data_IF_122604630412
#
_entry.id   IF_122604630412
#
_cell.length_a   1.000
_cell.length_b   1.000
_cell.length_c   1.000
_cell.angle_alpha   90.00
_cell.angle_beta   90.00
_cell.angle_gamma   90.00
#
_symmetry.space_group_name_H-M   'P 1'
#
loop_
_entity.id
_entity.type
_entity.pdbx_description
1 polymer ?
#
# COMPACT_ATOMS: atom_id res chain seq x y z
N UNK A 1 19.24 -2.58 -47.51
CA UNK A 1 17.66 -3.16 -47.08
C UNK A 1 17.89 -4.79 -46.90
N UNK A 2 17.28 -4.96 -45.69
CA UNK A 2 17.09 -6.20 -44.60
C UNK A 2 18.45 -6.38 -43.86
N UNK A 3 18.43 -6.04 -42.43
CA UNK A 3 17.93 -6.95 -41.52
C UNK A 3 16.98 -6.59 -40.22
N UNK A 4 15.99 -7.35 -40.87
CA UNK A 4 14.93 -7.01 -39.88
C UNK A 4 14.94 -7.75 -38.87
N UNK A 5 15.20 -8.23 -37.96
CA UNK A 5 15.32 -9.11 -36.78
C UNK A 5 14.99 -8.81 -35.34
N UNK A 6 13.95 -8.24 -35.03
CA UNK A 6 12.91 -7.82 -33.79
C UNK A 6 14.31 -7.76 -32.89
N UNK A 7 14.12 -6.58 -32.22
CA UNK A 7 14.92 -6.36 -31.15
C UNK A 7 13.87 -6.32 -29.53
N UNK A 8 13.82 -8.06 -29.35
CA UNK A 8 13.52 -7.66 -27.97
C UNK A 8 14.10 -6.86 -26.67
N UNK A 9 13.37 -6.27 -26.56
CA UNK A 9 13.88 -5.17 -25.47
C UNK A 9 14.17 -5.63 -24.24
N UNK A 10 15.26 -5.37 -23.62
CA UNK A 10 16.13 -6.50 -22.31
C UNK A 10 15.01 -6.63 -21.22
N UNK A 11 14.06 -5.53 -21.73
CA UNK A 11 13.32 -5.32 -20.06
C UNK A 11 12.28 -6.49 -20.24
N UNK A 12 11.70 -6.67 -21.25
CA UNK A 12 10.71 -8.06 -22.13
C UNK A 12 11.09 -9.54 -21.24
N UNK A 13 12.39 -9.79 -21.17
CA UNK A 13 12.63 -11.08 -20.28
C UNK A 13 12.99 -10.79 -18.86
N UNK A 14 12.94 -10.00 -18.32
CA UNK A 14 13.07 -9.87 -16.64
C UNK A 14 11.94 -10.37 -15.87
N UNK A 15 12.56 -11.01 -14.93
CA UNK A 15 10.91 -11.24 -13.91
C UNK A 15 10.72 -9.86 -12.98
N UNK A 16 9.72 -9.54 -12.90
CA UNK A 16 9.15 -8.36 -12.08
C UNK A 16 9.28 -8.69 -10.97
N UNK A 17 9.71 -9.73 -10.55
CA UNK A 17 10.19 -9.93 -8.95
C UNK A 17 11.58 -10.00 -8.67
N UNK A 18 12.54 -10.78 -8.82
CA UNK A 18 13.73 -10.81 -8.93
C UNK A 18 14.40 -9.99 -9.95
N UNK A 19 13.45 -9.04 -10.62
CA UNK A 19 14.37 -8.47 -11.52
C UNK A 19 15.49 -8.61 -12.59
N UNK A 20 15.96 -10.18 -12.99
CA UNK A 20 16.48 -10.90 -13.54
C UNK A 20 15.73 -11.62 -14.80
N UNK A 21 16.60 -11.75 -15.61
CA UNK A 21 16.23 -13.05 -17.01
C UNK A 21 15.55 -14.41 -16.13
N UNK A 22 14.58 -14.52 -17.14
CA UNK A 22 13.83 -15.65 -16.23
C UNK A 22 14.40 -16.80 -16.27
N UNK A 23 13.93 -17.60 -15.28
CA UNK A 23 14.89 -18.56 -14.97
C UNK A 23 13.19 -19.73 -14.64
N UNK A 24 13.30 -20.95 -15.37
CA UNK A 24 11.67 -21.62 -15.49
C UNK A 24 10.54 -20.76 -15.27
N UNK A 25 10.70 -19.97 -16.59
CA UNK A 25 9.56 -18.83 -16.32
C UNK A 25 8.18 -19.72 -16.25
N UNK A 26 7.16 -19.22 -15.80
CA UNK A 26 5.99 -19.34 -15.59
C UNK A 26 4.91 -18.16 -15.72
N UNK A 27 3.60 -18.28 -16.86
CA UNK A 27 2.75 -17.92 -16.91
C UNK A 27 1.60 -18.12 -16.38
N UNK A 28 1.26 -16.52 -15.73
CA UNK A 28 -0.25 -16.36 -14.71
C UNK A 28 -1.28 -16.59 -15.81
N UNK A 29 -2.65 -17.09 -15.21
CA UNK A 29 -3.79 -16.68 -15.99
C UNK A 29 -3.93 -15.06 -16.47
N UNK A 30 -3.56 -14.29 -15.79
CA UNK A 30 -3.72 -13.31 -16.40
C UNK A 30 -2.23 -12.60 -17.66
N UNK A 31 -1.79 -13.73 -17.68
CA UNK A 31 -0.89 -13.65 -19.16
C UNK A 31 0.60 -13.08 -18.49
N UNK A 32 1.21 -12.62 -17.21
CA UNK A 32 2.08 -12.41 -17.09
C UNK A 32 3.24 -13.08 -16.52
N UNK A 33 4.52 -12.97 -16.78
CA UNK A 33 5.42 -13.84 -16.27
C UNK A 33 6.14 -13.95 -15.46
N UNK A 34 6.41 -14.61 -14.42
CA UNK A 34 7.68 -15.08 -13.46
C UNK A 34 8.54 -16.36 -13.45
N UNK A 35 9.75 -15.63 -12.34
CA UNK A 35 10.51 -17.36 -12.74
C UNK A 35 9.41 -17.84 -11.70
N UNK A 36 9.33 -19.29 -11.49
CA UNK A 36 8.59 -20.59 -10.85
C UNK A 36 8.93 -19.95 -9.67
N UNK A 37 10.32 -20.17 -8.99
CA UNK A 37 10.05 -20.08 -7.49
C UNK A 37 9.97 -18.62 -7.34
N UNK A 38 9.96 -17.46 -7.72
CA UNK A 38 9.84 -16.44 -7.63
C UNK A 38 8.56 -16.54 -7.04
N UNK A 39 7.73 -16.55 -8.18
CA UNK A 39 5.98 -16.23 -7.67
C UNK A 39 5.61 -17.69 -6.79
N UNK A 40 6.03 -19.20 -6.57
CA UNK A 40 5.96 -19.69 -5.80
C UNK A 40 5.97 -19.34 -4.19
N UNK A 41 7.35 -18.60 -4.05
CA UNK A 41 7.41 -17.75 -2.48
C UNK A 41 6.64 -16.58 -2.47
N UNK A 42 6.60 -16.20 -3.41
CA UNK A 42 5.36 -14.57 -3.13
C UNK A 42 4.02 -14.94 -2.73
N UNK A 43 3.57 -16.38 -3.18
CA UNK A 43 2.03 -16.65 -2.69
C UNK A 43 2.23 -17.60 -1.32
N UNK A 44 3.88 -18.21 -0.63
CA UNK A 44 4.02 -18.61 0.24
C UNK A 44 4.14 -17.74 1.46
N UNK A 45 4.26 -16.42 1.05
CA UNK A 45 4.32 -15.57 1.91
C UNK A 45 3.04 -14.99 2.30
N UNK A 46 2.22 -14.46 1.06
CA UNK A 46 0.72 -13.77 1.21
C UNK A 46 -0.01 -14.37 1.61
N UNK A 47 -0.19 -16.10 1.82
CA UNK A 47 -1.45 -16.71 1.69
C UNK A 47 -2.53 -16.54 0.73
N UNK A 48 -2.26 -15.87 -0.34
CA UNK A 48 -3.04 -15.74 -1.23
C UNK A 48 -2.87 -15.67 -3.00
N UNK A 49 -3.11 -16.21 -3.48
CA UNK A 49 -2.98 -16.46 -5.29
C UNK A 49 -3.26 -15.43 -5.99
N UNK A 50 -2.60 -14.54 -6.17
CA UNK A 50 -2.70 -13.06 -6.66
C UNK A 50 -1.73 -12.87 -7.89
N UNK A 51 -1.88 -12.34 -8.65
CA UNK A 51 -0.63 -11.83 -9.76
C UNK A 51 0.23 -10.82 -8.95
N UNK A 52 1.07 -10.74 -8.72
CA UNK A 52 2.41 -10.17 -8.24
C UNK A 52 2.76 -8.86 -8.78
N UNK A 53 2.04 -8.35 -10.38
CA UNK A 53 2.45 -7.44 -11.23
C UNK A 53 0.86 -6.89 -11.17
N UNK A 54 -0.27 -7.36 -11.59
CA UNK A 54 -1.31 -6.68 -11.85
C UNK A 54 -2.23 -6.98 -10.78
N UNK A 55 -1.90 -7.45 -9.52
CA UNK A 55 -3.10 -7.81 -8.83
C UNK A 55 -4.05 -8.25 -9.02
N UNK A 56 -4.53 -9.28 -9.67
CA UNK A 56 -5.48 -9.72 -10.30
C UNK A 56 -5.54 -11.23 -9.29
N UNK A 57 -6.63 -11.15 -8.81
CA UNK A 57 -6.97 -12.23 -7.79
C UNK A 57 -7.17 -13.85 -8.53
N UNK A 58 -6.61 -14.90 -8.07
CA UNK A 58 -7.01 -16.29 -8.84
C UNK A 58 -7.79 -16.68 -7.73
N UNK A 59 -8.96 -16.98 -8.21
CA UNK A 59 -10.03 -17.87 -7.42
C UNK A 59 -10.12 -19.22 -6.76
N UNK A 60 -8.95 -20.01 -7.47
CA UNK A 60 -8.24 -20.51 -7.60
C UNK A 60 -6.47 -20.79 -7.45
N UNK A 61 -5.98 -21.28 -6.93
CA UNK A 61 -4.47 -21.39 -6.87
C UNK A 61 -4.01 -22.14 -8.12
N UNK A 62 -3.91 -21.89 -9.08
CA UNK A 62 -3.05 -22.13 -10.17
C UNK A 62 -2.39 -23.04 -10.17
N UNK A 63 -2.27 -24.09 -11.31
CA UNK A 63 -0.73 -25.05 -11.36
C UNK A 63 0.59 -24.20 -12.14
N UNK A 64 1.44 -24.33 -11.48
CA UNK A 64 2.39 -23.39 -12.32
C UNK A 64 3.12 -24.32 -13.46
N UNK A 65 2.97 -24.53 -14.69
CA UNK A 65 3.52 -24.89 -15.63
C UNK A 65 4.39 -24.31 -16.11
N UNK A 66 6.00 -24.44 -16.24
CA UNK A 66 6.69 -23.97 -17.06
C UNK A 66 6.71 -23.04 -18.88
N UNK A 67 6.91 -22.24 -18.66
CA UNK A 67 6.83 -21.90 -19.91
C UNK A 67 8.11 -21.49 -20.86
N UNK A 68 7.54 -23.16 -21.04
CA UNK A 68 8.82 -24.01 -22.49
C UNK A 68 9.62 -23.00 -24.00
N UNK A 69 8.40 -21.88 -24.57
CA UNK A 69 8.87 -20.91 -25.30
C UNK A 69 9.80 -20.08 -24.55
N UNK A 70 9.32 -19.45 -23.88
CA UNK A 70 9.93 -18.44 -22.62
C UNK A 70 10.94 -18.43 -22.26
N UNK A 71 11.25 -20.19 -21.56
CA UNK A 71 12.59 -20.67 -21.04
C UNK A 71 13.93 -20.30 -22.73
N UNK A 72 13.21 -21.19 -23.44
CA UNK A 72 14.15 -20.97 -24.91
C UNK A 72 14.55 -20.03 -25.38
N UNK A 73 13.71 -18.79 -25.33
CA UNK A 73 14.00 -17.53 -25.77
C UNK A 73 15.00 -16.81 -24.30
N UNK A 74 14.66 -16.86 -22.97
CA UNK A 74 15.52 -16.12 -22.22
C UNK A 74 16.92 -16.70 -21.97
N UNK A 75 17.07 -18.26 -22.32
CA UNK A 75 18.45 -19.20 -22.51
C UNK A 75 18.97 -18.25 -24.14
N UNK A 76 18.48 -18.01 -24.97
CA UNK A 76 18.94 -17.41 -25.81
C UNK A 76 19.46 -16.30 -25.86
N UNK A 77 18.87 -15.79 -25.06
CA UNK A 77 18.88 -14.66 -24.27
C UNK A 77 20.40 -14.56 -23.76
N UNK A 78 20.39 -15.06 -22.71
CA UNK A 78 21.66 -15.49 -21.72
C UNK A 78 23.27 -15.73 -22.82
N UNK A 79 22.64 -16.80 -23.98
CA UNK A 79 23.95 -16.80 -24.76
C UNK A 79 24.08 -15.82 -25.54
N UNK A 80 23.39 -15.09 -26.14
CA UNK A 80 23.77 -13.98 -27.06
C UNK A 80 24.56 -12.74 -25.83
N UNK A 81 24.07 -12.55 -25.12
CA UNK A 81 25.15 -12.09 -23.58
C UNK A 81 26.60 -12.15 -23.43
N UNK A 82 27.02 -13.72 -24.06
CA UNK A 82 28.41 -13.93 -24.07
C UNK A 82 28.71 -13.48 -25.36
N UNK A 83 29.92 -13.06 -25.52
CA UNK A 83 30.50 -11.59 -26.53
C UNK A 83 30.88 -13.32 -27.52
N UNK A 84 30.36 -13.10 -28.23
CA UNK A 84 30.71 -14.37 -30.03
C UNK A 84 32.16 -14.13 -29.57
N UNK A 85 33.27 -14.88 -29.67
CA UNK A 85 34.65 -14.90 -29.61
C UNK A 85 35.23 -13.99 -30.74
N UNK A 86 36.36 -13.05 -30.76
CA UNK A 86 36.39 -12.21 -31.62
C UNK A 86 37.10 -13.25 -32.53
N UNK A 87 36.84 -13.37 -33.90
CA UNK A 87 37.62 -14.46 -34.70
C UNK A 87 38.33 -13.98 -35.16
N UNK A 88 39.39 -13.76 -34.67
CA UNK A 88 41.23 -13.54 -35.13
C UNK A 88 41.65 -14.33 -35.81
N UNK A 89 41.75 -13.51 -37.34
CA UNK A 89 42.41 -14.36 -38.48
C UNK A 89 43.68 -14.72 -38.37
N UNK A 90 44.52 -16.10 -39.05
CA UNK A 90 45.60 -15.83 -39.30
C UNK A 90 46.23 -14.69 -39.82
N UNK A 91 47.51 -14.40 -39.46
CA UNK A 91 47.77 -13.93 -39.84
C UNK A 91 49.48 -14.11 -41.41
N UNK A 92 49.24 -16.07 -41.32
CA UNK A 92 50.24 -16.68 -42.16
C UNK A 92 49.71 -16.99 -42.94
N UNK A 93 48.25 -16.53 -43.43
CA UNK A 93 47.60 -17.40 -44.29
C UNK A 93 48.11 -16.21 -45.62
N UNK A 94 48.58 -16.81 -46.95
CA UNK A 94 48.75 -16.47 -48.05
C UNK A 94 47.65 -15.60 -48.92
N UNK A 95 46.88 -16.81 -48.55
CA UNK A 95 45.15 -16.39 -49.74
C UNK A 95 44.24 -16.09 -49.10
N UNK A 96 43.20 -17.60 -48.61
CA UNK A 96 42.51 -17.45 -47.47
C UNK A 96 43.20 -17.50 -45.98
N UNK A 97 42.54 -16.29 -45.67
CA UNK A 97 42.92 -16.33 -43.80
C UNK A 97 41.88 -17.02 -43.56
N UNK A 98 42.18 -18.19 -42.67
CA UNK A 98 41.43 -18.99 -41.45
C UNK A 98 41.76 -18.80 -40.48
N UNK A 99 40.86 -18.91 -39.55
CA UNK A 99 40.50 -18.13 -38.21
C UNK A 99 41.84 -18.88 -37.73
N UNK A 100 42.62 -18.09 -36.62
CA UNK A 100 43.37 -18.74 -35.95
C UNK A 100 42.89 -19.59 -34.55
N UNK A 101 44.15 -20.03 -33.86
CA UNK A 101 43.90 -21.23 -33.10
C UNK A 101 44.46 -20.71 -31.85
N UNK A 102 45.74 -20.37 -31.91
CA UNK A 102 46.48 -19.89 -31.05
C UNK A 102 47.35 -18.17 -32.00
N UNK A 103 47.68 -17.55 -30.72
CA UNK A 103 48.72 -16.47 -31.16
C UNK A 103 49.84 -16.43 -30.72
N UNK A 104 50.85 -16.57 -31.12
CA UNK A 104 52.75 -16.66 -30.88
C UNK A 104 53.14 -15.53 -30.66
N UNK A 105 53.33 -15.13 -29.02
CA UNK A 105 53.80 -13.69 -28.90
C UNK A 105 54.96 -13.35 -29.16
N UNK A 106 55.97 -14.55 -29.47
CA UNK A 106 57.54 -14.44 -29.92
C UNK A 106 57.57 -13.62 -30.92
N UNK A 107 56.26 -14.34 -32.13
CA UNK A 107 56.49 -13.82 -33.78
C UNK A 107 55.59 -12.49 -33.95
N UNK A 108 54.92 -12.37 -33.08
CA UNK A 108 53.69 -10.97 -32.96
C UNK A 108 52.74 -11.66 -34.35
N UNK A 109 52.47 -12.89 -34.20
CA UNK A 109 51.87 -13.69 -35.16
C UNK A 109 50.49 -14.55 -34.55
N UNK A 110 49.73 -14.14 -35.43
CA UNK A 110 48.00 -15.16 -35.07
C UNK A 110 48.31 -16.37 -36.08
N UNK A 111 48.14 -17.84 -35.66
CA UNK A 111 48.11 -19.11 -36.21
C UNK A 111 46.88 -19.86 -36.77
N UNK A 112 46.53 -20.12 -37.42
CA UNK A 112 45.49 -20.92 -37.76
C UNK A 112 45.93 -22.00 -37.42
N UNK A 113 45.11 -23.96 -37.55
CA UNK A 113 45.44 -25.15 -37.31
C UNK A 113 46.99 -25.07 -37.80
N UNK A 114 46.77 -25.40 -39.32
CA UNK A 114 48.08 -25.82 -40.52
C UNK A 114 49.57 -24.69 -39.36
N UNK A 115 49.40 -24.12 -39.91
CA UNK A 115 50.44 -23.00 -39.36
C UNK A 115 50.64 -22.92 -37.76
N UNK A 116 49.90 -23.59 -37.14
CA UNK A 116 50.48 -23.53 -35.46
C UNK A 116 50.99 -25.69 -35.53
N UNK A 117 50.66 -26.08 -36.08
CA UNK A 117 51.40 -27.40 -36.48
C UNK A 117 52.46 -27.44 -37.17
N UNK A 118 52.57 -26.24 -37.92
CA UNK A 118 54.55 -26.47 -38.61
C UNK A 118 55.10 -25.56 -37.30
N UNK A 119 54.54 -24.69 -36.97
CA UNK A 119 55.07 -23.84 -35.47
C UNK A 119 55.71 -25.01 -34.40
N UNK A 120 54.77 -25.40 -33.98
CA UNK A 120 54.97 -26.98 -33.05
C UNK A 120 55.91 -28.03 -33.57
N UNK A 121 56.13 -28.02 -34.74
CA UNK A 121 56.62 -29.18 -35.36
C UNK A 121 58.41 -28.42 -35.49
N UNK A 122 58.51 -27.65 -35.85
CA UNK A 122 59.86 -26.80 -36.21
C UNK A 122 60.82 -26.76 -34.94
N UNK A 123 61.91 -27.44 -34.60
CA UNK A 123 62.22 -27.63 -33.10
C UNK A 123 62.58 -25.89 -32.89
N UNK A 124 63.19 -24.90 -33.60
CA UNK A 124 62.78 -23.66 -33.48
C UNK A 124 62.33 -22.44 -32.54
N UNK A 125 60.83 -23.29 -33.02
CA UNK A 125 59.61 -22.46 -32.28
C UNK A 125 59.14 -23.36 -31.30
N UNK A 126 59.21 -24.79 -31.08
CA UNK A 126 58.60 -25.36 -29.47
C UNK A 126 58.83 -24.82 -28.38
N UNK A 127 59.62 -23.80 -28.83
CA UNK A 127 60.08 -22.69 -27.16
C UNK A 127 58.90 -21.82 -27.03
N UNK A 128 58.50 -21.00 -27.88
CA UNK A 128 57.83 -20.05 -28.06
C UNK A 128 56.79 -20.01 -27.09
N UNK A 129 56.04 -19.34 -26.94
CA UNK A 129 54.90 -18.92 -25.91
C UNK A 129 53.73 -18.38 -27.12
N UNK A 130 53.35 -19.58 -26.97
CA UNK A 130 51.45 -19.35 -27.75
C UNK A 130 50.11 -19.24 -26.62
N UNK A 131 49.31 -18.49 -26.27
CA UNK A 131 48.46 -17.72 -26.31
C UNK A 131 47.40 -17.52 -27.03
N UNK A 132 46.12 -17.91 -26.61
CA UNK A 132 44.62 -17.89 -27.17
C UNK A 132 44.73 -16.52 -28.30
N UNK A 133 43.58 -16.96 -29.22
CA UNK A 133 44.06 -15.49 -30.38
C UNK A 133 43.01 -14.08 -29.65
N UNK A 134 43.99 -12.98 -29.56
CA UNK A 134 43.59 -11.74 -29.43
C UNK A 134 43.10 -11.13 -30.22
N UNK A 135 42.10 -9.74 -30.72
CA UNK A 135 42.32 -8.93 -31.30
C UNK A 135 43.49 -7.98 -31.33
N UNK A 136 44.57 -7.54 -30.31
CA UNK A 136 45.62 -6.85 -30.39
C UNK A 136 46.81 -7.69 -29.41
N UNK A 137 47.69 -8.18 -30.92
CA UNK A 137 48.65 -8.88 -29.81
C UNK A 137 49.25 -8.11 -29.24
N UNK A 138 49.84 -6.76 -30.22
CA UNK A 138 50.80 -5.81 -29.29
C UNK A 138 50.78 -5.20 -28.32
N UNK A 139 49.40 -5.02 -27.66
CA UNK A 139 49.20 -5.14 -25.80
C UNK A 139 49.74 -6.35 -24.95
N UNK A 140 50.26 -7.49 -25.54
CA UNK A 140 51.28 -8.34 -24.53
C UNK A 140 52.59 -8.26 -24.83
N UNK A 141 52.96 -6.80 -26.05
CA UNK A 141 54.53 -6.91 -26.13
C UNK A 141 54.83 -6.01 -25.52
N UNK A 142 55.78 -5.54 -25.14
CA UNK A 142 56.85 -4.60 -24.32
C UNK A 142 57.29 -3.56 -25.47
N UNK A 143 56.81 -2.36 -25.54
CA UNK A 143 56.85 -1.64 -26.39
C UNK A 143 58.41 -1.10 -26.59
N UNK A 144 58.98 -1.16 -25.65
CA UNK A 144 60.67 -0.73 -25.06
C UNK A 144 61.19 -1.65 -25.65
N UNK A 145 61.02 -2.86 -25.30
CA UNK A 145 62.10 -4.37 -25.34
C UNK A 145 62.07 -4.99 -26.29
N UNK A 146 60.45 -5.19 -27.04
CA UNK A 146 60.17 -5.50 -27.90
C UNK A 146 59.80 -6.92 -27.55
N UNK A 147 59.31 -7.80 -26.14
CA UNK A 147 59.50 -8.50 -25.58
C UNK A 147 58.11 -9.08 -24.93
N UNK A 148 57.86 -10.51 -24.66
CA UNK A 148 56.25 -10.70 -23.88
C UNK A 148 56.20 -9.93 -22.62
N UNK A 149 55.26 -9.54 -22.72
CA UNK A 149 54.73 -8.85 -20.92
C UNK A 149 54.39 -10.12 -19.98
N UNK A 150 54.97 -9.90 -19.08
CA UNK A 150 55.12 -11.27 -18.24
C UNK A 150 54.86 -10.92 -16.56
N UNK A 151 55.41 -10.22 -16.18
CA UNK A 151 55.83 -9.31 -15.04
C UNK A 151 54.47 -8.25 -15.14
N UNK A 152 53.90 -8.16 -13.58
CA UNK A 152 53.27 -6.84 -13.10
C UNK A 152 53.86 -6.22 -11.82
N UNK A 153 54.25 -5.07 -12.58
CA UNK A 153 54.39 -3.55 -11.66
C UNK A 153 53.83 -3.20 -10.71
N UNK A 154 53.51 -3.37 -9.33
CA UNK A 154 52.67 -3.30 -8.53
C UNK A 154 52.36 -1.66 -8.16
N UNK A 155 53.58 -1.25 -8.34
CA UNK A 155 54.19 0.30 -7.79
C UNK A 155 53.45 1.46 -9.12
N UNK A 156 53.56 1.10 -10.53
CA UNK A 156 53.12 1.71 -11.49
C UNK A 156 52.24 1.05 -11.97
N UNK A 157 51.47 0.04 -11.23
CA UNK A 157 50.28 -0.64 -11.86
C UNK A 157 50.22 -1.08 -13.71
N UNK A 158 51.32 -1.77 -13.63
CA UNK A 158 51.30 -2.16 -15.18
C UNK A 158 52.04 -3.26 -15.65
N UNK A 159 52.11 -3.80 -16.72
CA UNK A 159 52.41 -4.96 -17.17
C UNK A 159 53.93 -4.67 -17.91
N UNK A 160 54.82 -5.74 -17.13
CA UNK A 160 55.94 -5.06 -17.85
C UNK A 160 57.08 -6.31 -18.61
N UNK A 161 58.01 -6.03 -18.79
CA UNK A 161 58.73 -7.95 -19.51
C UNK A 161 60.16 -7.36 -18.06
N UNK A 162 60.66 -9.12 -18.61
CA UNK A 162 61.44 -9.20 -17.38
C UNK A 162 62.93 -7.74 -17.69
N UNK A 163 62.95 -7.18 -18.70
CA UNK A 163 64.47 -6.71 -19.07
C UNK A 163 63.62 -5.27 -18.36
N UNK A 164 62.42 -4.63 -18.50
CA UNK A 164 61.55 -3.72 -17.52
C UNK A 164 62.28 -3.62 -16.41
N UNK A 165 62.63 -4.99 -15.37
CA UNK A 165 63.02 -4.78 -14.08
C UNK A 165 64.46 -4.88 -13.67
N UNK A 166 65.54 -4.76 -14.64
CA UNK A 166 66.62 -4.22 -14.70
C UNK A 166 66.75 -2.73 -15.05
N UNK A 167 65.97 -2.22 -15.43
CA UNK A 167 66.25 -0.78 -15.48
C UNK A 167 64.82 0.28 -14.76
N UNK A 168 64.26 0.59 -15.53
CA UNK A 168 63.20 1.80 -14.84
C UNK A 168 62.41 1.01 -13.64
N UNK A 169 62.18 0.22 -13.96
CA UNK A 169 61.50 -1.27 -12.48
C UNK A 169 62.39 -1.79 -11.64
N UNK A 170 63.71 -1.68 -11.54
CA UNK A 170 64.35 -2.35 -10.75
C UNK A 170 64.40 -2.89 -9.06
N UNK A 171 63.69 -1.50 -8.80
CA UNK A 171 63.33 -1.27 -7.02
C UNK A 171 61.92 -1.59 -6.40
N UNK A 172 61.05 -1.70 -8.13
CA UNK A 172 59.55 -1.97 -7.62
C UNK A 172 59.10 -3.35 -7.50
N UNK A 173 58.07 -3.62 -6.75
CA UNK A 173 57.34 -4.88 -6.53
C UNK A 173 56.82 -5.17 -7.55
N UNK A 174 57.14 -6.20 -8.40
CA UNK A 174 57.03 -6.66 -9.33
C UNK A 174 56.47 -8.51 -9.30
N UNK A 175 55.79 -8.74 -9.59
CA UNK A 175 55.20 -10.14 -9.56
C UNK A 175 54.43 -10.77 -11.24
N UNK A 176 54.39 -11.59 -10.90
CA UNK A 176 53.78 -12.86 -12.05
C UNK A 176 52.48 -11.92 -12.96
N UNK A 177 52.34 -12.19 -14.05
CA UNK A 177 50.92 -11.16 -14.29
C UNK A 177 49.72 -12.40 -13.76
N UNK A 178 49.96 -13.73 -13.49
CA UNK A 178 49.47 -15.03 -13.38
C UNK A 178 49.05 -14.72 -11.97
N UNK A 179 50.31 -14.44 -11.06
CA UNK A 179 49.98 -14.18 -9.30
C UNK A 179 49.09 -12.93 -9.18
N UNK A 180 49.37 -11.62 -9.56
CA UNK A 180 48.63 -10.65 -10.03
C UNK A 180 46.59 -10.60 -10.53
N UNK A 181 46.82 -11.00 -11.48
CA UNK A 181 45.45 -11.82 -12.16
C UNK A 181 44.31 -12.38 -11.20
N UNK A 182 45.36 -13.36 -10.56
CA UNK A 182 44.52 -14.43 -9.22
C UNK A 182 44.22 -13.40 -7.94
N UNK A 183 45.04 -12.50 -7.69
CA UNK A 183 44.90 -11.99 -6.95
C UNK A 183 43.27 -10.73 -6.66
N UNK A 184 43.90 -10.31 -8.03
CA UNK A 184 42.78 -9.05 -8.68
C UNK A 184 41.29 -10.02 -8.31
N UNK A 185 41.93 -11.15 -9.04
CA UNK A 185 39.90 -11.72 -9.34
C UNK A 185 39.69 -12.33 -8.33
N UNK A 186 40.04 -12.73 -7.56
CA UNK A 186 39.62 -12.78 -5.57
C UNK A 186 38.78 -11.68 -5.04
N UNK A 187 39.86 -10.25 -4.91
CA UNK A 187 39.16 -9.29 -4.88
C UNK A 187 37.93 -8.61 -5.30
N UNK A 188 38.06 -9.12 -6.68
CA UNK A 188 36.68 -8.60 -7.53
C UNK A 188 35.58 -9.18 -6.81
N UNK A 189 35.62 -10.89 -6.70
CA UNK A 189 34.83 -11.66 -5.99
C UNK A 189 34.09 -11.60 -4.81
N UNK A 190 35.25 -10.99 -3.85
CA UNK A 190 34.39 -10.50 -2.77
C UNK A 190 33.96 -9.13 -3.03
N UNK A 191 33.94 -7.93 -3.35
CA UNK A 191 33.12 -6.79 -4.27
C UNK A 191 32.15 -7.39 -4.79
N UNK A 192 32.28 -8.02 -5.59
CA UNK A 192 30.94 -8.82 -6.39
C UNK A 192 29.94 -9.43 -5.30
N UNK A 193 30.29 -10.45 -4.50
CA UNK A 193 29.66 -10.87 -2.95
C UNK A 193 28.90 -9.66 -2.04
N UNK A 194 29.82 -8.83 -1.98
CA UNK A 194 29.11 -7.44 -1.35
C UNK A 194 28.31 -6.98 -1.99
N UNK A 195 28.57 -6.25 -2.99
CA UNK A 195 27.29 -5.91 -4.05
C UNK A 195 25.78 -6.63 -4.18
N UNK A 196 26.09 -7.76 -4.18
CA UNK A 196 25.17 -8.63 -4.38
C UNK A 196 24.27 -8.73 -2.77
N UNK A 197 25.15 -9.05 -1.73
CA UNK A 197 24.30 -8.86 -0.73
C UNK A 197 23.97 -7.19 -0.53
N UNK A 198 24.41 -6.54 -1.07
CA UNK A 198 23.99 -5.03 -0.97
C UNK A 198 22.45 -5.03 -1.25
N UNK A 199 22.55 -5.43 -2.47
CA UNK A 199 21.33 -5.44 -3.56
C UNK A 199 20.05 -6.51 -3.12
N UNK A 200 20.29 -6.99 -2.28
CA UNK A 200 19.28 -8.16 -1.47
C UNK A 200 18.79 -7.28 -0.47
N UNK A 201 19.64 -6.47 0.18
CA UNK A 201 19.34 -5.99 2.00
C UNK A 201 18.46 -4.87 1.05
N UNK A 202 19.07 -4.29 -0.08
CA UNK A 202 17.75 -2.87 -0.77
C UNK A 202 16.14 -3.40 -1.08
N UNK A 203 16.38 -4.33 -1.96
CA UNK A 203 15.50 -5.27 -2.04
C UNK A 203 14.32 -5.97 -1.08
N UNK A 204 14.89 -6.57 0.07
CA UNK A 204 14.33 -6.53 1.29
C UNK A 204 13.58 -5.16 1.90
N UNK A 205 14.27 -4.22 2.39
CA UNK A 205 13.98 -2.81 2.28
C UNK A 205 12.66 -1.97 1.78
N UNK A 206 12.89 -1.48 0.69
CA UNK A 206 11.99 -1.63 -0.19
C UNK A 206 10.63 -2.53 0.22
N UNK A 207 10.56 -3.82 0.17
CA UNK A 207 9.53 -4.48 0.78
C UNK A 207 9.01 -4.09 2.06
N UNK A 208 9.88 -4.37 3.00
CA UNK A 208 9.39 -3.51 4.46
C UNK A 208 8.35 -2.19 4.38
N UNK A 209 9.47 -0.88 3.55
CA UNK A 209 8.46 0.00 3.58
C UNK A 209 7.27 0.36 2.79
N UNK A 210 7.00 -0.52 1.58
CA UNK A 210 5.72 -0.70 0.90
C UNK A 210 4.82 -1.60 1.79
N UNK A 211 5.38 -2.57 3.14
CA UNK A 211 4.11 -2.88 3.61
C UNK A 211 3.81 -2.01 4.60
N UNK A 212 4.54 -0.94 5.15
CA UNK A 212 4.96 -0.32 6.18
C UNK A 212 3.63 0.79 5.96
N UNK A 213 3.51 1.22 4.27
CA UNK A 213 3.03 2.56 3.52
C UNK A 213 1.24 1.66 3.79
N UNK A 214 1.38 0.09 3.28
CA UNK A 214 -0.05 -0.36 3.16
C UNK A 214 -0.24 -0.36 4.54
N UNK A 215 0.16 -0.80 5.46
CA UNK A 215 -0.77 -0.58 6.75
C UNK A 215 -0.84 0.62 7.23
N UNK A 216 -0.17 1.77 6.54
CA UNK A 216 -0.49 2.92 7.64
C UNK A 216 -1.76 3.26 6.74
N UNK A 217 -1.69 3.13 5.07
CA UNK A 217 -2.93 3.53 4.23
C UNK A 217 -4.25 3.27 5.26
N UNK A 218 -4.21 1.59 5.48
CA UNK A 218 -5.42 1.06 5.99
C UNK A 218 -5.50 1.29 7.12
N UNK A 219 -4.70 2.07 8.12
CA UNK A 219 -4.78 2.44 9.28
C UNK A 219 -5.82 3.60 9.29
N UNK A 220 -5.26 4.76 8.13
CA UNK A 220 -5.77 6.02 8.09
C UNK A 220 -7.34 6.26 7.51
N UNK A 221 -7.54 4.86 6.68
CA UNK A 221 -8.97 4.69 5.95
C UNK A 221 -9.75 3.60 7.53
N UNK A 222 -9.63 3.29 8.29
CA UNK A 222 -10.00 2.67 9.40
C UNK A 222 -10.20 3.69 10.06
N UNK A 223 -9.74 4.66 10.57
CA UNK A 223 -9.44 6.22 11.85
C UNK A 223 -10.68 6.79 10.79
N UNK A 224 -10.80 6.73 9.93
CA UNK A 224 -11.48 7.78 8.84
C UNK A 224 -13.27 7.12 8.94
N UNK A 225 -12.99 6.13 8.53
CA UNK A 225 -14.70 5.28 9.08
C UNK A 225 -14.94 5.49 10.78
N UNK A 226 -14.30 5.06 11.37
CA UNK A 226 -14.50 5.35 13.22
C UNK A 226 -14.78 6.69 13.20
N UNK A 227 -14.07 7.49 12.64
CA UNK A 227 -14.28 8.88 12.72
C UNK A 227 -16.25 9.67 12.07
N UNK A 228 -16.61 8.49 10.95
CA UNK A 228 -17.62 8.97 10.25
C UNK A 228 -18.99 8.05 11.27
N UNK A 229 -18.30 7.15 11.49
CA UNK A 229 -19.18 6.20 12.47
C UNK A 229 -19.48 7.22 13.94
N UNK A 230 -18.74 7.98 14.67
CA UNK A 230 -19.19 8.68 15.78
C UNK A 230 -19.53 9.53 15.62
N UNK A 231 -19.28 10.64 14.34
CA UNK A 231 -20.24 11.80 13.85
C UNK A 231 -21.87 11.22 13.60
N UNK A 232 -22.11 10.22 12.87
CA UNK A 232 -23.30 9.40 12.90
C UNK A 232 -24.38 9.10 14.22
N UNK A 233 -23.11 8.66 15.13
CA UNK A 233 -23.81 8.05 16.13
C UNK A 233 -24.34 9.58 17.08
N UNK A 234 -23.43 10.49 17.10
CA UNK A 234 -23.84 12.18 17.41
C UNK A 234 -24.86 12.45 16.78
N UNK A 235 -25.14 12.36 15.53
CA UNK A 235 -26.48 13.29 15.03
C UNK A 235 -27.62 12.40 15.10
N UNK A 236 -27.76 10.99 15.04
CA UNK A 236 -28.89 10.36 15.28
C UNK A 236 -28.80 10.13 16.71
N UNK A 237 -28.27 10.89 17.76
CA UNK A 237 -28.83 11.22 18.95
C UNK A 237 -29.31 12.43 19.25
N UNK A 238 -29.04 13.50 18.74
CA UNK A 238 -29.76 14.64 18.09
C UNK A 238 -30.90 14.95 18.11
N UNK A 239 -31.09 14.21 16.92
CA UNK A 239 -32.28 13.80 15.94
C UNK A 239 -33.34 12.82 16.80
N UNK A 240 -33.07 11.73 17.56
CA UNK A 240 -33.81 11.35 18.36
C UNK A 240 -34.26 12.04 19.84
N UNK A 241 -33.25 12.79 20.38
CA UNK A 241 -33.85 13.90 21.72
C UNK A 241 -34.61 14.53 20.61
N UNK A 242 -34.36 15.86 19.45
CA UNK A 242 -35.32 16.51 18.90
C UNK A 242 -36.89 15.53 18.59
N UNK A 243 -36.83 14.68 18.23
CA UNK A 243 -37.90 13.95 18.17
C UNK A 243 -38.70 13.27 19.75
N UNK A 244 -37.93 12.68 20.65
CA UNK A 244 -38.48 12.84 21.59
C UNK A 244 -39.47 14.20 22.63
N UNK A 245 -39.02 15.36 22.51
CA UNK A 245 -38.75 16.79 23.05
C UNK A 245 -40.13 17.24 22.01
N UNK A 246 -40.12 16.58 20.93
CA UNK A 246 -41.83 17.49 20.05
C UNK A 246 -42.73 16.13 20.73
N UNK A 247 -42.31 15.62 20.94
CA UNK A 247 -43.65 14.31 21.43
C UNK A 247 -43.93 14.73 22.89
N UNK A 248 -43.19 14.85 23.61
CA UNK A 248 -43.90 15.37 25.23
C UNK A 248 -44.19 16.58 25.16
N UNK A 249 -43.89 17.93 24.06
CA UNK A 249 -44.74 19.30 23.99
C UNK A 249 -46.15 19.02 23.47
N UNK A 250 -46.23 18.29 22.48
CA UNK A 250 -47.54 17.73 21.67
C UNK A 250 -48.23 16.50 22.44
N UNK A 251 -48.04 16.05 23.77
CA UNK A 251 -48.58 15.15 24.77
C UNK A 251 -49.02 16.39 25.74
N UNK A 252 -48.52 16.84 26.13
CA UNK A 252 -48.48 18.37 27.14
C UNK A 252 -49.55 19.08 26.61
N UNK A 253 -49.30 19.53 25.75
CA UNK A 253 -50.61 20.21 24.79
C UNK A 253 -51.83 19.49 24.49
N UNK A 254 -51.62 18.31 24.19
CA UNK A 254 -52.94 18.13 24.25
C UNK A 254 -53.50 17.73 25.60
N UNK A 255 -52.96 17.65 26.67
CA UNK A 255 -53.27 17.19 28.22
C UNK A 255 -54.21 18.76 28.24
N UNK A 256 -53.38 19.87 28.24
CA UNK A 256 -54.44 21.26 28.65
C UNK A 256 -54.87 21.69 27.89
N UNK A 257 -55.07 20.90 26.67
CA UNK A 257 -56.84 21.22 25.77
C UNK A 257 -58.12 20.13 26.33
N UNK A 258 -57.54 19.35 26.66
CA UNK A 258 -58.41 18.23 27.10
C UNK A 258 -58.89 18.97 28.82
N UNK A 259 -57.58 19.41 29.67
CA UNK A 259 -58.81 20.01 30.42
C UNK A 259 -59.33 21.13 30.48
N UNK A 260 -59.06 22.22 29.27
CA UNK A 260 -59.44 22.98 29.00
C UNK A 260 -60.92 22.65 28.47
N UNK A 261 -61.16 21.94 27.08
CA UNK A 261 -62.73 21.55 27.21
C UNK A 261 -63.46 20.98 28.44
N UNK A 262 -62.91 20.27 29.46
CA UNK A 262 -63.29 19.75 30.40
C UNK A 262 -64.16 21.37 31.29
N UNK A 263 -63.26 22.19 31.57
CA UNK A 263 -63.32 23.29 32.08
C UNK A 263 -64.94 24.30 31.75
N UNK A 264 -64.52 23.52 30.12
CA UNK A 264 -65.72 24.66 29.43
C UNK A 264 -67.03 24.09 29.76
N UNK A 265 -66.89 22.54 29.21
CA UNK A 265 -68.07 22.03 29.85
C UNK A 265 -68.74 22.60 31.12
N UNK A 266 -68.12 21.97 32.09
CA UNK A 266 -68.40 22.45 33.44
C UNK A 266 -69.24 23.42 33.39
N UNK A 267 -68.98 24.66 32.85
CA UNK A 267 -69.12 26.11 32.75
C UNK A 267 -69.94 26.41 31.76
N UNK A 268 -70.56 25.08 30.74
CA UNK A 268 -71.86 25.59 30.01
C UNK A 268 -72.87 24.61 30.55
N UNK A 269 -72.46 24.20 31.42
CA UNK A 269 -73.54 23.08 32.12
C UNK A 269 -74.30 24.11 33.04
N UNK A 270 -73.24 24.75 34.20
CA UNK A 270 -73.31 25.86 35.41
C UNK A 270 -74.32 26.87 34.56
N UNK A 271 -73.93 27.89 33.70
CA UNK A 271 -74.62 28.33 32.13
C UNK A 271 -76.41 27.93 32.22
N UNK A 272 -76.47 26.45 32.15
CA UNK A 272 -77.43 25.72 31.37
C UNK A 272 -78.69 25.78 32.46
N UNK A 273 -78.07 25.79 33.72
CA UNK A 273 -78.88 25.32 34.70
C UNK A 273 -79.13 27.44 35.76
N UNK A 274 -78.36 27.88 35.31
CA UNK A 274 -78.56 29.44 35.93
C UNK A 274 -79.62 29.47 34.73
N UNK A 275 -79.48 29.42 33.17
CA UNK A 275 -80.72 29.81 32.39
C UNK A 275 -81.98 29.73 32.56
N UNK A 276 -82.07 27.78 33.10
CA UNK A 276 -83.36 27.67 33.98
C UNK A 276 -84.37 28.42 34.51
N UNK A 277 -83.25 28.44 35.54
CA UNK A 277 -83.30 28.90 36.97
C UNK A 277 -83.82 30.41 36.64
N UNK A 278 -83.14 31.48 36.15
CA UNK A 278 -84.02 32.80 35.56
C UNK A 278 -85.15 32.73 34.47
N UNK A 279 -85.18 31.31 33.42
CA UNK A 279 -86.90 31.45 32.66
C UNK A 279 -87.68 30.87 33.64
N UNK A 280 -87.38 29.81 34.70
CA UNK A 280 -88.57 29.79 35.81
C UNK A 280 -88.44 31.42 36.89
N UNK A 281 -88.02 31.94 37.54
CA UNK A 281 -88.08 33.19 37.91
C UNK A 281 -88.88 34.33 37.06
N UNK A 282 -88.36 34.85 36.12
CA UNK A 282 -89.32 35.56 34.66
C UNK A 282 -90.63 35.01 34.75
N UNK A 283 -91.02 33.35 34.72
CA UNK A 283 -92.10 33.13 34.42
C UNK A 283 -93.03 32.98 35.94
N UNK A 284 -92.47 32.70 37.13
CA UNK A 284 -93.21 33.28 38.44
C UNK A 284 -93.19 34.75 38.75
N UNK A 285 -92.35 35.40 38.26
CA UNK A 285 -92.68 36.99 38.36
C UNK A 285 -94.09 37.59 37.49
N UNK A 286 -94.46 37.20 36.44
CA UNK A 286 -95.52 37.83 35.51
C UNK A 286 -96.58 36.54 36.08
N UNK A 287 -96.88 35.67 36.96
CA UNK A 287 -97.62 35.08 37.16
C UNK A 287 -99.14 36.06 38.15
N UNK A 288 -100.14 36.16 37.37
CA UNK A 288 -101.64 37.16 37.78
C UNK A 288 -101.81 36.17 39.35
N UNK A 289 -101.58 34.55 39.53
CA UNK A 289 -102.04 33.81 40.29
C UNK A 289 -101.04 33.83 41.70
N UNK A 290 -101.85 34.62 42.47
CA UNK A 290 -100.44 34.98 43.78
C UNK A 290 -100.45 34.35 44.85
N UNK A 291 -101.38 33.17 45.03
CA UNK A 291 -101.10 31.57 45.59
C UNK A 291 -99.93 30.86 44.79
N UNK A 292 -100.17 30.29 43.90
CA UNK A 292 -98.89 30.34 43.15
C UNK A 292 -97.47 30.81 43.34
N UNK A 293 -97.64 32.40 43.19
CA UNK A 293 -96.33 32.79 43.50
C UNK A 293 -95.79 32.24 44.99
N UNK A 294 -97.03 32.41 45.89
CA UNK A 294 -96.08 32.51 47.62
C UNK A 294 -96.03 31.31 47.40
N UNK A 295 -96.37 30.39 47.32
CA UNK A 295 -96.01 28.49 47.41
C UNK A 295 -94.92 28.44 46.50
N UNK A 296 -94.64 29.15 45.50
CA UNK A 296 -92.90 28.75 45.25
C UNK A 296 -92.15 29.93 45.33
N UNK A 297 -92.59 31.21 45.93
CA UNK A 297 -91.16 32.35 45.62
C UNK A 297 -90.38 31.74 47.23
N UNK A 298 -90.57 31.00 48.14
CA UNK A 298 -89.73 30.18 48.92
C UNK A 298 -89.12 29.59 48.55
N UNK A 299 -88.71 28.96 47.71
CA UNK A 299 -87.82 28.00 47.15
C UNK A 299 -86.94 28.50 45.97
N UNK A 300 -87.52 29.74 45.45
CA UNK A 300 -87.08 30.37 44.41
C UNK A 300 -86.13 31.04 44.43
N UNK A 301 -86.00 32.17 45.43
CA UNK A 301 -85.55 32.69 45.72
C UNK A 301 -83.73 33.07 46.30
N UNK A 302 -83.38 31.45 46.57
CA UNK A 302 -82.40 31.16 46.29
C UNK A 302 -81.42 30.96 44.79
N UNK A 303 -80.08 32.08 45.06
CA UNK A 303 -79.17 31.20 43.83
C UNK A 303 -79.18 29.77 44.12
N UNK A 304 -78.73 29.04 42.65
CA UNK A 304 -78.26 27.73 42.32
C UNK A 304 -76.61 28.03 43.29
N UNK A 305 -76.17 26.37 43.43
CA UNK A 305 -75.12 26.71 43.91
C UNK A 305 -74.00 26.04 42.87
N UNK A 306 -73.26 27.68 42.48
CA UNK A 306 -72.07 27.49 41.37
C UNK A 306 -70.49 27.53 42.20
N UNK A 307 -69.80 26.88 41.07
CA UNK A 307 -68.56 26.60 41.83
C UNK A 307 -67.43 28.01 41.44
N UNK A 308 -66.69 28.45 42.73
CA UNK A 308 -65.62 29.52 42.55
C UNK A 308 -64.97 29.48 40.92
N UNK A 309 -64.85 30.43 40.51
CA UNK A 309 -63.99 30.18 39.05
C UNK A 309 -62.81 31.29 38.87
N UNK A 310 -62.83 32.18 40.16
CA UNK A 310 -61.73 33.77 39.66
C UNK A 310 -60.38 32.96 39.98
N UNK A 311 -59.98 31.77 40.45
CA UNK A 311 -58.57 31.20 41.00
C UNK A 311 -57.78 30.08 39.94
N UNK A 312 -59.21 30.12 38.65
CA UNK A 312 -59.27 28.87 37.99
C UNK A 312 -58.05 29.05 37.14
N UNK A 313 -57.20 28.47 36.33
CA UNK A 313 -55.99 29.14 35.58
C UNK A 313 -55.56 27.68 34.86
N UNK A 314 -55.21 27.37 33.55
CA UNK A 314 -54.56 26.48 32.74
C UNK A 314 -53.37 27.15 32.48
N UNK A 315 -52.87 25.68 33.45
CA UNK A 315 -50.97 26.76 33.40
C UNK A 315 -50.93 26.08 31.75
N UNK A 316 -49.90 27.59 31.17
CA UNK A 316 -49.69 27.27 30.02
C UNK A 316 -47.93 27.64 29.71
N UNK A 317 -47.26 27.31 31.29
CA UNK A 317 -45.68 27.90 31.33
C UNK A 317 -44.92 26.83 31.14
N UNK A 318 -45.64 25.15 30.99
CA UNK A 318 -44.84 24.10 31.54
C UNK A 318 -43.97 23.78 30.47
N UNK A 319 -44.16 24.30 29.09
CA UNK A 319 -43.44 24.39 27.77
C UNK A 319 -41.51 24.95 27.78
N UNK A 320 -41.41 25.91 28.85
CA UNK A 320 -40.22 25.90 29.18
C UNK A 320 -39.30 25.16 30.06
N UNK A 321 -39.56 25.37 31.26
CA UNK A 321 -39.09 24.13 32.18
C UNK A 321 -38.65 22.19 31.15
N UNK A 322 -39.56 21.66 30.61
CA UNK A 322 -39.68 20.40 29.16
C UNK A 322 -38.32 21.14 28.69
N UNK A 323 -38.56 21.97 27.81
CA UNK A 323 -37.22 22.16 26.97
C UNK A 323 -35.86 22.37 27.64
N UNK A 324 -35.70 23.20 28.91
CA UNK A 324 -34.65 23.21 29.55
C UNK A 324 -33.94 21.80 29.89
N UNK A 325 -35.10 20.91 30.80
CA UNK A 325 -34.93 19.53 30.94
C UNK A 325 -34.08 18.92 29.71
N UNK A 326 -35.33 18.79 28.61
CA UNK A 326 -34.50 17.89 27.73
C UNK A 326 -33.16 18.42 26.78
N UNK A 327 -33.02 19.61 27.13
CA UNK A 327 -31.39 20.13 26.39
C UNK A 327 -30.47 19.87 27.51
N UNK A 328 -30.36 19.37 28.73
CA UNK A 328 -29.64 19.38 29.95
C UNK A 328 -29.55 17.92 29.45
N UNK A 329 -30.50 16.93 29.57
CA UNK A 329 -30.20 15.32 29.50
C UNK A 329 -29.79 15.17 27.82
N UNK A 330 -30.03 15.92 26.80
CA UNK A 330 -29.23 16.01 25.65
C UNK A 330 -27.81 16.48 25.87
N UNK A 331 -27.28 17.20 26.41
CA UNK A 331 -26.01 17.63 26.53
C UNK A 331 -25.20 16.91 27.88
N UNK A 332 -25.65 15.84 28.53
CA UNK A 332 -25.09 14.95 29.25
C UNK A 332 -24.93 13.87 28.30
N UNK A 333 -25.87 13.03 27.65
CA UNK A 333 -25.83 12.18 26.76
C UNK A 333 -24.43 12.56 25.80
N UNK A 334 -24.77 13.81 25.12
CA UNK A 334 -23.37 13.86 23.75
C UNK A 334 -22.01 14.19 24.78
N UNK A 335 -22.09 14.13 25.77
CA UNK A 335 -20.65 14.60 26.55
C UNK A 335 -20.27 13.04 26.69
N UNK A 336 -20.77 12.45 27.48
CA UNK A 336 -21.11 11.34 27.96
C UNK A 336 -20.25 10.50 26.74
N UNK A 337 -21.20 10.43 25.33
CA UNK A 337 -20.20 9.82 23.74
C UNK A 337 -19.38 10.21 23.75
N UNK A 338 -19.22 11.55 23.36
CA UNK A 338 -17.81 12.07 23.56
C UNK A 338 -16.82 11.58 24.23
N UNK A 339 -16.76 11.94 25.40
CA UNK A 339 -15.92 11.38 26.14
C UNK A 339 -15.50 9.97 25.97
N UNK A 340 -16.34 9.23 25.85
CA UNK A 340 -15.93 7.69 25.69
C UNK A 340 -15.46 7.45 24.16
N UNK A 341 -15.97 8.00 23.41
CA UNK A 341 -14.91 7.61 21.61
C UNK A 341 -13.69 7.99 22.01
N UNK A 342 -13.59 9.53 22.72
CA UNK A 342 -11.91 10.07 22.72
C UNK A 342 -11.44 8.93 23.52
N UNK A 343 -11.85 8.68 24.63
CA UNK A 343 -10.62 7.25 25.47
C UNK A 343 -10.39 6.03 24.58
N UNK A 344 -11.47 5.89 23.76
CA UNK A 344 -11.45 3.93 22.68
C UNK A 344 -10.63 4.51 21.64
N UNK A 345 -10.58 5.69 21.28
CA UNK A 345 -9.21 6.86 20.40
C UNK A 345 -8.06 6.37 20.78
N UNK A 346 -7.84 7.08 21.99
CA UNK A 346 -6.70 7.29 22.41
C UNK A 346 -5.92 6.57 22.69
N UNK A 347 -6.73 5.05 23.39
CA UNK A 347 -6.14 3.52 24.00
C UNK A 347 -5.85 2.66 22.89
N UNK A 348 -6.50 2.82 21.80
CA UNK A 348 -6.11 2.37 20.09
C UNK A 348 -5.00 3.11 20.00
N UNK A 349 -4.50 4.47 19.82
CA UNK A 349 -3.49 5.10 19.66
C UNK A 349 -2.31 4.82 20.54
N UNK A 350 -2.63 4.49 21.28
CA UNK A 350 -1.39 4.37 22.53
C UNK A 350 -1.00 2.71 22.24
N UNK A 351 -1.84 1.89 22.11
CA UNK A 351 -1.82 0.15 21.45
C UNK A 351 -1.06 0.49 20.61
N UNK A 352 -1.05 0.79 19.15
CA UNK A 352 -0.53 0.78 17.89
C UNK A 352 0.85 1.72 18.05
N UNK A 353 1.20 2.48 18.44
CA UNK A 353 2.64 2.71 18.70
C UNK A 353 3.11 1.83 19.53
N UNK A 354 2.44 1.23 20.65
CA UNK A 354 3.20 0.38 21.81
C UNK A 354 4.20 -1.00 20.83
N UNK A 355 3.26 -1.05 19.59
CA UNK A 355 3.47 -2.48 18.62
C UNK A 355 4.56 -2.03 17.68
N UNK A 356 4.33 -0.57 17.33
CA UNK A 356 5.83 -0.15 16.72
C UNK A 356 6.93 -0.22 17.58
N UNK A 357 6.84 0.65 18.68
CA UNK A 357 8.17 0.55 18.89
C UNK A 357 8.72 -0.98 19.71
N UNK A 358 7.48 -1.45 19.92
CA UNK A 358 8.52 -3.47 19.89
C UNK A 358 8.59 -3.94 18.35
N UNK A 359 8.18 -3.35 17.18
CA UNK A 359 9.03 -4.13 16.09
C UNK A 359 9.96 -3.35 15.97
N UNK A 360 10.10 -2.12 16.40
CA UNK A 360 12.07 -1.59 16.58
C UNK A 360 13.14 -0.97 17.07
N UNK A 361 12.46 -2.31 18.35
CA UNK A 361 13.25 -2.84 19.83
C UNK A 361 14.02 -4.18 19.76
#
# INVERSE_FOLDING_TARGET
>A
SRDSSSLLSQKQLLCSICLDVFIDPVTTPCGHNFCKSCLTQCWEMRQHSHCPLCKEKFTKKPELKINTTLREVADHFKKKSVPDKPEVLCDACTKQKLNALKACVDCCASLCETHLEFHNNMPKFKKHKLINPVENLENYICQKHERALELFCRDDQMCVCQFCTEGDHKNHNTVTIEEESRERKSQLGKTQTDVHQMIQDRLKKIQEIKHSAELSNRNTEKDKADSVEVFAALIRSIERSQAELLEVMEEKQKAAERQAEGLIKELEQEITVLKRRDTELEQLSHTEEHLHLLQNSSSMCSPPHTKNWTEIRINTDLSGDTMRIALSRLQQTLNEKLTKSLSDKLKKTVSTELKRIRQYA
#
